data_IF_117553262134
#
_entry.id   IF_117553262134
#
_cell.length_a   1.000
_cell.length_b   1.000
_cell.length_c   1.000
_cell.angle_alpha   90.00
_cell.angle_beta   90.00
_cell.angle_gamma   90.00
#
_symmetry.space_group_name_H-M   'P 1'
#
loop_
_entity.id
_entity.type
_entity.pdbx_description
1 polymer ?
#
# COMPACT_ATOMS: atom_id res chain seq x y z
N UNK A 1 28.21 12.71 28.86
CA UNK A 1 27.22 12.69 28.04
C UNK A 1 27.12 11.77 26.78
N UNK A 2 26.10 11.34 26.86
CA UNK A 2 26.31 10.24 25.83
C UNK A 2 26.40 11.75 23.61
N UNK A 3 27.42 11.00 23.44
CA UNK A 3 27.56 11.92 22.16
C UNK A 3 26.11 11.95 21.64
N UNK A 4 25.17 12.71 21.34
CA UNK A 4 24.02 12.98 20.52
C UNK A 4 24.58 13.28 19.21
N UNK A 5 24.88 12.46 18.46
CA UNK A 5 24.83 12.24 17.03
C UNK A 5 23.61 12.58 16.66
N UNK A 6 23.59 13.54 14.83
CA UNK A 6 22.98 14.11 14.65
C UNK A 6 22.37 13.34 13.80
N UNK A 7 20.61 12.66 13.82
CA UNK A 7 20.31 11.75 13.53
C UNK A 7 20.23 11.84 11.48
N UNK A 8 20.86 10.68 10.91
CA UNK A 8 21.03 10.81 9.50
C UNK A 8 22.24 11.59 9.00
N UNK A 9 23.22 12.11 10.16
CA UNK A 9 24.62 13.02 9.55
C UNK A 9 25.06 12.61 8.90
N UNK A 10 25.57 11.24 8.60
CA UNK A 10 26.11 10.54 7.35
C UNK A 10 25.19 11.42 6.05
N UNK A 11 24.33 11.27 5.60
CA UNK A 11 23.80 11.72 4.46
C UNK A 11 23.05 13.17 4.44
N UNK A 12 22.82 13.81 5.62
CA UNK A 12 22.48 14.90 5.46
C UNK A 12 23.50 16.28 5.55
N UNK A 13 24.56 16.19 6.48
CA UNK A 13 25.72 16.73 7.12
C UNK A 13 26.70 16.41 5.98
N UNK A 14 27.30 14.78 6.13
CA UNK A 14 28.47 14.81 5.22
C UNK A 14 28.34 14.32 3.84
N UNK A 15 26.77 14.33 3.34
CA UNK A 15 26.82 14.35 2.15
C UNK A 15 27.16 13.06 1.37
N UNK A 16 27.42 11.83 2.22
CA UNK A 16 27.74 10.69 1.84
C UNK A 16 26.62 10.11 0.80
N UNK A 17 26.75 9.52 -0.07
CA UNK A 17 26.19 9.52 -1.29
C UNK A 17 25.88 7.70 -1.41
N UNK A 18 26.93 7.26 -0.68
CA UNK A 18 26.82 5.63 -0.94
C UNK A 18 25.75 4.98 0.47
N UNK A 19 24.73 4.58 0.15
CA UNK A 19 23.62 4.44 0.87
C UNK A 19 23.73 3.05 1.82
N UNK A 20 23.46 2.12 2.76
CA UNK A 20 23.81 1.08 3.28
C UNK A 20 22.47 0.65 3.27
N UNK A 21 22.05 -0.80 3.17
CA UNK A 21 20.59 -1.47 3.74
C UNK A 21 20.65 -0.72 5.35
N UNK A 22 18.79 -0.73 5.45
CA UNK A 22 18.38 -1.13 6.56
C UNK A 22 18.84 -1.84 7.22
N UNK A 23 19.51 -1.40 9.05
CA UNK A 23 19.98 -2.56 10.00
C UNK A 23 18.51 -3.95 9.62
N UNK A 24 17.90 -3.87 9.59
CA UNK A 24 16.75 -4.87 9.52
C UNK A 24 16.97 -5.70 8.83
N UNK A 25 17.72 -5.23 7.68
CA UNK A 25 17.95 -6.66 6.51
C UNK A 25 19.31 -6.86 6.71
N UNK A 26 20.10 -6.80 7.43
CA UNK A 26 21.47 -7.11 7.53
C UNK A 26 21.26 -7.49 9.27
N UNK A 27 20.35 -8.83 9.44
CA UNK A 27 20.24 -9.77 10.80
C UNK A 27 20.56 -10.73 10.00
N UNK A 28 21.12 -12.03 10.94
CA UNK A 28 21.61 -13.35 10.65
C UNK A 28 20.68 -14.59 9.69
N UNK A 29 19.51 -13.88 10.17
CA UNK A 29 18.33 -14.92 9.59
C UNK A 29 17.59 -13.84 8.56
N UNK A 30 17.83 -14.44 7.40
CA UNK A 30 17.46 -13.63 5.99
C UNK A 30 15.98 -13.39 6.37
N UNK A 31 15.55 -12.01 5.91
CA UNK A 31 14.80 -11.59 6.02
C UNK A 31 13.96 -11.40 4.68
N UNK A 32 12.74 -11.64 4.28
CA UNK A 32 12.24 -11.70 3.10
C UNK A 32 11.17 -10.82 2.99
N UNK A 33 10.88 -10.16 1.22
CA UNK A 33 9.69 -9.68 1.17
C UNK A 33 8.61 -10.15 0.34
N UNK A 34 7.12 -10.33 0.50
CA UNK A 34 6.59 -10.43 -0.31
C UNK A 34 5.45 -8.97 -1.28
N UNK A 35 5.85 -9.10 -2.35
CA UNK A 35 5.17 -8.23 -3.04
C UNK A 35 4.76 -8.75 -4.69
N UNK A 36 3.48 -8.12 -5.06
CA UNK A 36 2.76 -9.21 -5.83
C UNK A 36 2.85 -10.63 -5.74
N UNK A 37 2.90 -11.37 -4.72
CA UNK A 37 2.92 -12.68 -4.79
C UNK A 37 4.29 -13.12 -5.21
N UNK A 38 5.56 -12.80 -5.08
CA UNK A 38 6.44 -13.52 -5.63
C UNK A 38 7.46 -12.86 -3.58
N UNK A 39 8.10 -14.12 -3.16
CA UNK A 39 8.56 -14.01 -2.15
C UNK A 39 10.14 -14.40 -2.06
N UNK A 40 10.76 -13.27 -2.10
CA UNK A 40 12.46 -13.04 -2.43
C UNK A 40 12.77 -12.07 -1.06
N UNK A 41 14.49 -12.38 -1.20
CA UNK A 41 15.28 -11.48 0.18
C UNK A 41 15.56 -10.26 -1.02
N UNK A 42 15.21 -9.32 -0.23
CA UNK A 42 15.55 -7.59 -0.88
C UNK A 42 16.53 -7.39 -1.15
N UNK A 43 17.22 -8.02 -0.66
CA UNK A 43 19.16 -7.26 -0.93
C UNK A 43 19.41 -8.11 -2.24
N UNK A 44 18.62 -8.79 -3.07
CA UNK A 44 18.90 -9.92 -4.17
C UNK A 44 17.77 -9.28 -4.86
N UNK A 45 17.52 -8.08 -5.45
CA UNK A 45 16.20 -7.67 -6.41
C UNK A 45 16.54 -8.39 -7.18
N UNK A 46 17.60 -8.63 -8.57
CA UNK A 46 17.23 -8.89 -9.20
C UNK A 46 16.76 -7.82 -10.28
N UNK A 47 16.39 -8.74 -12.05
CA UNK A 47 15.65 -7.96 -12.31
C UNK A 47 14.24 -7.38 -12.86
N UNK A 48 13.53 -7.69 -11.33
CA UNK A 48 11.81 -7.71 -10.82
C UNK A 48 11.91 -6.42 -11.43
N UNK A 49 10.57 -5.85 -11.92
CA UNK A 49 9.79 -5.12 -12.13
C UNK A 49 8.20 -5.52 -11.42
N UNK A 50 7.97 -4.33 -10.90
CA UNK A 50 6.39 -4.25 -10.17
C UNK A 50 5.55 -3.87 -11.46
N UNK A 51 4.40 -4.50 -11.05
CA UNK A 51 2.98 -3.45 -11.97
C UNK A 51 2.64 -2.39 -11.62
N UNK A 52 2.45 -1.74 -12.84
CA UNK A 52 1.71 -0.18 -12.81
C UNK A 52 2.88 1.35 -12.49
N UNK A 53 4.56 0.50 -12.79
CA UNK A 53 5.21 1.00 -12.38
C UNK A 53 6.37 0.91 -13.55
N UNK A 54 6.87 2.44 -14.04
CA UNK A 54 7.66 2.75 -14.97
C UNK A 54 9.33 2.53 -14.47
N UNK A 55 10.16 2.20 -15.15
CA UNK A 55 11.58 1.75 -15.33
C UNK A 55 12.00 2.92 -13.72
N UNK A 56 11.63 4.26 -13.88
CA UNK A 56 12.03 4.99 -13.10
C UNK A 56 11.67 4.85 -11.53
N UNK A 57 10.22 4.64 -11.75
CA UNK A 57 9.71 4.18 -10.32
C UNK A 57 9.86 2.93 -10.05
N UNK A 58 10.31 2.29 -10.47
CA UNK A 58 11.08 0.63 -9.93
C UNK A 58 12.43 0.93 -9.89
N UNK A 59 13.11 1.90 -9.94
CA UNK A 59 14.44 1.57 -9.37
C UNK A 59 14.43 2.88 -8.05
N UNK A 60 13.01 3.71 -8.31
CA UNK A 60 13.33 4.78 -7.09
C UNK A 60 12.20 3.50 -5.93
N UNK A 61 11.57 2.42 -6.10
CA UNK A 61 10.45 2.15 -5.40
C UNK A 61 12.02 0.65 -4.69
N UNK A 62 12.64 -0.06 -5.48
CA UNK A 62 13.56 -0.37 -4.85
C UNK A 62 14.53 0.46 -4.26
N UNK A 63 15.10 1.70 -4.06
CA UNK A 63 15.46 2.43 -3.29
C UNK A 63 15.20 2.38 -2.11
N UNK A 64 13.63 2.97 -1.83
CA UNK A 64 13.24 3.18 -0.94
C UNK A 64 13.09 1.89 -0.29
N UNK A 65 12.85 0.61 -0.16
CA UNK A 65 12.95 -0.62 0.18
C UNK A 65 14.08 -0.81 0.54
N UNK A 66 15.11 -0.91 -0.06
CA UNK A 66 16.91 -1.83 0.30
C UNK A 66 17.70 -0.81 0.87
N UNK A 67 17.10 0.35 1.05
CA UNK A 67 18.57 1.45 1.21
C UNK A 67 17.93 2.06 2.93
N UNK A 68 18.95 2.37 3.56
CA UNK A 68 18.30 2.93 5.09
C UNK A 68 17.95 4.99 4.93
N UNK A 69 18.36 5.36 3.63
CA UNK A 69 18.30 6.70 3.27
C UNK A 69 17.62 6.71 1.50
N UNK A 70 16.98 7.11 1.50
CA UNK A 70 16.82 6.98 -0.15
C UNK A 70 15.66 8.39 -0.44
N UNK A 71 15.83 9.30 -1.29
CA UNK A 71 15.81 10.70 -1.95
C UNK A 71 15.16 10.13 -3.45
N UNK A 72 13.62 10.79 -3.02
CA UNK A 72 12.92 10.47 -4.75
C UNK A 72 12.09 11.65 -5.15
N UNK A 73 12.97 11.84 -6.01
CA UNK A 73 12.53 12.83 -7.17
C UNK A 73 11.71 12.30 -8.33
N UNK A 74 10.68 14.00 -8.20
CA UNK A 74 10.03 13.79 -9.71
C UNK A 74 9.33 15.22 -10.26
N UNK A 75 9.08 15.54 -11.59
CA UNK A 75 8.34 16.72 -11.09
C UNK A 75 6.92 16.46 -11.22
N UNK A 76 6.01 17.47 -10.90
CA UNK A 76 4.72 17.32 -10.69
C UNK A 76 3.67 16.29 -11.73
N UNK A 77 2.87 15.73 -11.27
CA UNK A 77 2.11 14.79 -11.95
C UNK A 77 2.81 13.19 -11.98
N UNK A 78 3.85 13.30 -11.49
CA UNK A 78 4.90 11.89 -12.16
C UNK A 78 4.61 10.48 -10.92
N UNK A 79 3.12 11.12 -10.58
CA UNK A 79 3.02 9.73 -9.62
C UNK A 79 4.02 9.47 -8.28
N UNK A 80 4.40 10.49 -7.41
CA UNK A 80 5.19 10.20 -6.70
C UNK A 80 4.10 10.05 -4.97
N UNK A 81 3.30 10.64 -4.92
CA UNK A 81 1.62 9.62 -3.93
C UNK A 81 1.69 8.44 -4.04
N UNK A 82 1.78 8.16 -5.69
CA UNK A 82 1.18 6.67 -6.19
C UNK A 82 2.34 5.77 -5.61
N UNK A 83 3.44 6.40 -6.11
CA UNK A 83 4.99 5.62 -5.68
C UNK A 83 4.80 5.52 -3.89
N UNK A 84 4.92 6.14 -3.52
CA UNK A 84 4.44 6.66 -2.02
C UNK A 84 3.72 5.56 -1.11
N UNK A 85 2.50 5.58 -1.48
CA UNK A 85 1.92 4.60 -1.16
C UNK A 85 1.92 3.64 -1.22
N UNK A 86 2.76 2.82 -2.54
CA UNK A 86 2.58 1.52 -2.95
C UNK A 86 4.18 1.36 -1.80
N UNK A 87 5.39 2.08 -1.82
CA UNK A 87 6.35 1.88 -0.84
C UNK A 87 5.75 1.35 0.35
N UNK A 88 4.56 2.52 1.09
CA UNK A 88 4.48 2.48 2.58
C UNK A 88 3.45 1.26 2.57
N UNK A 89 2.45 0.77 2.00
CA UNK A 89 1.76 -0.59 1.92
C UNK A 89 2.47 -1.39 1.43
N UNK A 90 3.84 -1.74 0.26
CA UNK A 90 4.52 -2.67 0.97
C UNK A 90 4.93 -3.02 2.19
N UNK A 91 5.81 -1.80 2.64
CA UNK A 91 6.28 -1.69 4.14
C UNK A 91 5.27 -2.30 4.71
N UNK A 92 4.14 -1.88 5.04
CA UNK A 92 3.11 -2.60 6.07
C UNK A 92 2.81 -3.75 5.86
N UNK A 93 2.81 -4.58 4.52
CA UNK A 93 2.29 -6.15 4.33
C UNK A 93 3.91 -7.12 4.45
N UNK A 94 5.11 -6.45 5.17
CA UNK A 94 6.04 -7.02 5.19
C UNK A 94 6.41 -5.82 6.63
N UNK A 95 5.62 -5.61 7.55
CA UNK A 95 5.41 -5.58 8.90
C UNK A 95 6.37 -6.59 9.64
N UNK A 96 6.88 -7.96 9.36
CA UNK A 96 7.50 -8.74 10.32
C UNK A 96 8.93 -8.63 10.18
N UNK A 97 9.06 -7.60 8.75
CA UNK A 97 10.35 -7.82 8.39
C UNK A 97 11.16 -7.15 9.01
N UNK A 98 10.58 -5.59 9.49
CA UNK A 98 11.20 -4.28 9.89
C UNK A 98 10.69 -4.12 11.03
N UNK A 99 9.12 -4.47 11.49
CA UNK A 99 8.90 -4.10 12.89
C UNK A 99 9.35 -4.10 14.17
N UNK A 100 9.79 -3.38 15.44
CA UNK A 100 10.61 -3.79 16.41
C UNK A 100 9.62 -2.78 17.31
N UNK A 101 8.57 -2.78 17.57
CA UNK A 101 7.90 -1.77 18.32
C UNK A 101 8.03 -0.35 17.97
N UNK A 102 8.60 0.34 16.67
CA UNK A 102 8.68 1.61 16.61
C UNK A 102 7.81 1.60 15.04
N UNK A 103 6.49 2.57 15.32
CA UNK A 103 5.66 2.74 14.38
C UNK A 103 6.28 3.58 12.98
N UNK A 104 5.52 3.29 12.08
CA UNK A 104 6.02 4.17 10.22
C UNK A 104 5.44 5.75 10.89
N UNK A 105 6.51 6.07 10.68
CA UNK A 105 6.43 7.67 10.67
C UNK A 105 6.41 8.34 9.50
N UNK A 106 4.81 8.86 9.51
CA UNK A 106 4.97 9.74 8.14
C UNK A 106 4.60 11.37 8.64
N UNK A 107 5.54 12.11 7.60
CA UNK A 107 5.42 13.57 7.82
C UNK A 107 5.08 14.31 6.56
N UNK A 108 4.19 14.89 6.45
CA UNK A 108 4.18 16.15 5.25
C UNK A 108 4.06 17.30 5.71
N UNK A 109 4.38 18.35 4.80
CA UNK A 109 4.42 19.82 4.57
C UNK A 109 2.80 20.68 5.21
N UNK A 110 2.33 19.48 4.74
CA UNK A 110 0.29 20.57 4.88
C UNK A 110 -0.77 19.22 4.96
N UNK A 111 -1.34 19.72 5.71
CA UNK A 111 -2.37 18.69 6.07
C UNK A 111 -3.24 18.27 5.18
N UNK A 112 -3.28 18.56 4.21
CA UNK A 112 -4.15 17.99 2.99
C UNK A 112 -3.43 16.68 2.42
N UNK A 113 -2.02 17.47 2.35
CA UNK A 113 -0.96 16.26 1.66
C UNK A 113 -0.98 15.04 2.33
N UNK A 114 -0.85 15.02 3.71
CA UNK A 114 -0.63 14.34 4.92
C UNK A 114 -2.41 13.46 4.93
N UNK A 115 -3.80 14.27 4.59
CA UNK A 115 -4.47 13.71 4.66
C UNK A 115 -5.32 12.63 3.59
N UNK A 116 -4.36 13.15 2.64
CA UNK A 116 -4.47 12.44 1.22
C UNK A 116 -3.68 10.76 1.12
N UNK A 117 -2.76 11.06 1.96
CA UNK A 117 -1.47 9.99 2.22
C UNK A 117 -2.39 8.91 2.86
N UNK A 118 -2.35 9.65 4.47
CA UNK A 118 -3.20 8.25 5.13
C UNK A 118 -4.56 7.97 4.70
N UNK A 119 -5.33 8.63 4.20
CA UNK A 119 -6.38 7.95 3.58
C UNK A 119 -6.30 6.94 2.32
N UNK A 120 -5.36 6.98 1.37
CA UNK A 120 -4.92 6.20 0.51
C UNK A 120 -4.19 4.76 1.01
N UNK A 121 -3.78 4.94 2.81
CA UNK A 121 -3.25 3.78 3.31
C UNK A 121 -4.47 2.98 4.16
N UNK A 122 -5.74 3.43 4.38
CA UNK A 122 -6.90 3.49 4.93
C UNK A 122 -6.74 1.40 4.03
N UNK A 123 -7.52 1.59 2.94
CA UNK A 123 -7.37 -0.12 2.23
C UNK A 123 -6.25 -0.97 2.48
N UNK A 124 -4.75 -0.54 3.46
CA UNK A 124 -4.44 -2.00 4.03
C UNK A 124 -3.82 -1.64 5.23
N UNK A 125 -4.48 -1.18 6.16
CA UNK A 125 -4.51 -0.71 7.34
C UNK A 125 -5.68 0.07 8.34
N UNK A 126 -5.80 -0.54 9.32
CA UNK A 126 -6.72 0.93 10.25
C UNK A 126 -5.89 0.94 11.54
N UNK A 127 -4.85 0.36 11.68
CA UNK A 127 -3.72 0.87 12.71
C UNK A 127 -3.35 2.06 12.00
N UNK A 128 -3.87 3.17 11.96
CA UNK A 128 -3.54 4.43 12.09
C UNK A 128 -3.50 5.62 13.24
N UNK A 129 -2.83 6.02 13.31
CA UNK A 129 -2.61 7.43 14.30
C UNK A 129 -2.35 9.15 14.21
N UNK A 130 -3.05 9.54 13.01
CA UNK A 130 -3.02 11.28 12.84
C UNK A 130 -2.98 12.09 13.70
N UNK A 131 -1.77 12.46 13.95
CA UNK A 131 -1.62 14.01 14.84
C UNK A 131 -1.85 14.81 14.04
N UNK A 132 -2.05 15.96 14.93
CA UNK A 132 -2.65 17.07 14.18
C UNK A 132 -3.99 17.78 14.18
N UNK A 133 -4.24 19.34 14.25
CA UNK A 133 -5.76 19.58 14.12
C UNK A 133 -6.11 19.85 12.37
N UNK A 134 -7.64 20.40 12.43
CA UNK A 134 -7.62 21.04 11.11
C UNK A 134 -7.47 19.91 9.59
N UNK A 135 -7.55 19.05 10.25
CA UNK A 135 -8.37 17.68 9.29
C UNK A 135 -9.49 18.11 8.66
N UNK A 136 -9.99 18.08 7.18
CA UNK A 136 -10.81 17.91 6.71
C UNK A 136 -11.63 16.45 6.02
N UNK A 137 -11.07 15.66 6.31
CA UNK A 137 -10.97 14.55 5.69
C UNK A 137 -11.65 13.75 6.92
N UNK A 138 -13.03 13.67 6.78
CA UNK A 138 -13.91 13.24 7.52
C UNK A 138 -13.75 11.71 7.79
N UNK A 139 -13.19 10.59 6.88
CA UNK A 139 -12.58 9.46 6.67
C UNK A 139 -11.57 9.45 7.51
N UNK A 140 -10.77 10.06 8.10
CA UNK A 140 -9.51 10.48 9.04
C UNK A 140 -9.80 10.71 10.40
N UNK A 141 -11.19 11.26 10.78
CA UNK A 141 -11.92 11.71 11.95
C UNK A 141 -11.70 10.07 13.06
N UNK A 142 -12.12 8.92 12.84
CA UNK A 142 -11.69 7.77 13.37
C UNK A 142 -10.51 7.44 14.41
N UNK A 143 -9.48 8.14 13.35
CA UNK A 143 -7.96 7.77 13.19
C UNK A 143 -7.16 8.98 14.33
N UNK A 144 -8.05 10.36 14.18
CA UNK A 144 -7.32 11.68 14.98
C UNK A 144 -7.28 11.50 16.45
N UNK A 145 -5.89 11.11 16.90
CA UNK A 145 -5.80 11.58 18.09
C UNK A 145 -6.47 11.77 19.51
N UNK A 146 -6.97 13.58 18.49
CA UNK A 146 -7.89 14.40 19.77
C UNK A 146 -9.12 13.87 19.23
N UNK A 147 -9.69 13.15 18.73
CA UNK A 147 -10.71 12.40 18.89
C UNK A 147 -11.34 11.06 19.38
N UNK A 148 -9.85 10.46 19.49
CA UNK A 148 -10.06 9.05 20.01
C UNK A 148 -10.00 9.66 21.87
N UNK A 149 -8.72 10.15 22.35
CA UNK A 149 -9.05 10.64 23.08
C UNK A 149 -9.96 11.53 23.79
N UNK A 150 -10.96 11.90 23.07
CA UNK A 150 -11.90 13.06 23.54
C UNK A 150 -13.62 11.65 23.42
N UNK A 151 -13.10 10.55 23.21
CA UNK A 151 -14.00 9.32 22.99
C UNK A 151 -13.50 8.29 24.42
N UNK A 152 -11.97 8.46 24.78
CA UNK A 152 -11.52 7.60 26.18
C UNK A 152 -11.85 8.45 26.91
N UNK A 153 -12.04 10.01 26.69
CA UNK A 153 -12.08 10.37 28.06
C UNK A 153 -13.61 11.01 28.77
N UNK A 154 -14.53 10.57 28.15
CA UNK A 154 -15.99 10.62 27.62
C UNK A 154 -16.50 10.12 29.34
N UNK A 155 -17.30 10.73 29.97
CA UNK A 155 -18.00 10.18 31.30
C UNK A 155 -19.23 8.83 30.69
N UNK A 156 -19.54 8.95 29.25
CA UNK A 156 -20.22 7.76 28.49
C UNK A 156 -19.63 6.79 27.96
N UNK A 157 -18.32 6.61 28.14
CA UNK A 157 -17.32 6.09 27.71
C UNK A 157 -17.68 5.04 26.98
N UNK A 158 -18.35 3.55 27.23
CA UNK A 158 -19.19 2.52 27.03
C UNK A 158 -19.94 2.84 26.19
N UNK A 159 -20.70 3.83 25.81
CA UNK A 159 -21.22 4.51 24.87
C UNK A 159 -20.60 4.91 23.68
N UNK A 160 -19.55 6.35 23.95
CA UNK A 160 -18.62 6.30 22.64
C UNK A 160 -18.25 5.47 22.25
N UNK A 161 -17.16 4.48 22.59
CA UNK A 161 -16.88 3.39 21.96
C UNK A 161 -17.48 2.56 21.53
N UNK A 162 -18.93 2.42 21.48
CA UNK A 162 -20.08 1.80 20.70
C UNK A 162 -20.28 2.56 19.77
N UNK A 163 -20.53 3.46 19.57
CA UNK A 163 -20.46 4.76 18.68
C UNK A 163 -19.67 4.50 17.83
N UNK A 164 -18.19 4.66 18.30
CA UNK A 164 -16.99 4.03 16.84
C UNK A 164 -16.99 3.28 16.35
N UNK A 165 -17.95 1.94 16.66
CA UNK A 165 -17.71 0.51 16.58
C UNK A 165 -18.92 0.99 15.37
N UNK A 166 -19.99 1.02 15.66
CA UNK A 166 -21.01 1.45 15.07
C UNK A 166 -20.79 2.62 13.37
N UNK A 167 -19.88 3.40 13.39
CA UNK A 167 -19.34 4.40 12.75
C UNK A 167 -18.61 3.64 11.69
N UNK A 168 -17.45 2.68 12.25
CA UNK A 168 -16.56 1.90 11.54
C UNK A 168 -17.53 0.76 10.47
N UNK A 169 -18.31 0.18 11.44
CA UNK A 169 -19.56 -0.71 10.42
C UNK A 169 -20.40 0.03 9.15
N UNK A 170 -20.76 1.17 9.69
CA UNK A 170 -20.93 1.82 8.68
C UNK A 170 -20.74 1.86 7.17
N UNK A 171 -19.57 2.49 7.70
CA UNK A 171 -18.23 2.78 6.81
C UNK A 171 -17.89 1.54 5.88
N UNK A 172 -18.00 0.56 6.41
CA UNK A 172 -17.80 -0.65 5.65
C UNK A 172 -19.16 -1.50 4.99
N UNK A 173 -20.56 -1.11 4.91
CA UNK A 173 -21.37 -0.87 4.57
C UNK A 173 -21.54 0.04 3.23
N UNK A 174 -21.27 1.22 3.45
CA UNK A 174 -21.20 2.01 2.56
C UNK A 174 -20.24 1.81 1.22
N UNK A 175 -18.76 1.06 1.89
CA UNK A 175 -18.14 0.77 0.84
C UNK A 175 -18.16 -0.41 0.19
N UNK A 176 -19.19 -1.69 0.77
CA UNK A 176 -19.48 -2.73 0.04
C UNK A 176 -20.86 -2.21 -0.81
N UNK A 177 -21.44 -1.39 -0.41
CA UNK A 177 -22.55 -1.23 -1.21
C UNK A 177 -22.46 -0.23 -2.77
N UNK A 178 -21.00 0.71 -2.84
CA UNK A 178 -20.24 1.52 -3.17
C UNK A 178 -19.69 0.29 -4.49
N UNK A 179 -18.99 -0.98 -4.11
CA UNK A 179 -18.47 -1.85 -4.52
C UNK A 179 -19.63 -2.78 -5.52
N UNK A 180 -20.67 -3.11 -4.93
CA UNK A 180 -21.48 -3.37 -5.90
C UNK A 180 -22.22 -2.57 -6.79
N UNK A 181 -22.11 -0.90 -6.15
CA UNK A 181 -23.06 -0.32 -7.48
C UNK A 181 -22.38 -0.30 -8.42
N UNK A 182 -20.76 -0.56 -8.94
CA UNK A 182 -19.78 -0.33 -9.64
C UNK A 182 -20.09 -1.76 -10.35
N UNK A 183 -20.19 -2.78 -9.56
CA UNK A 183 -20.54 -4.20 -10.33
C UNK A 183 -21.65 -4.45 -11.02
N UNK A 184 -22.85 -3.56 -10.48
CA UNK A 184 -24.23 -3.92 -11.33
C UNK A 184 -24.22 -2.82 -12.46
N UNK A 185 -23.15 -1.72 -12.60
CA UNK A 185 -22.97 -0.80 -14.00
C UNK A 185 -22.20 -1.64 -14.90
N UNK A 186 -21.21 -2.53 -14.64
CA UNK A 186 -20.27 -2.75 -15.62
C UNK A 186 -19.12 -1.88 -15.73
N UNK A 187 -18.85 -0.88 -15.15
CA UNK A 187 -18.00 0.22 -14.81
C UNK A 187 -16.88 0.14 -15.37
N UNK A 188 -16.15 -0.70 -14.21
CA UNK A 188 -14.65 -1.56 -14.43
C UNK A 188 -15.04 -2.76 -13.98
N UNK A 189 -13.37 -3.00 -13.92
CA UNK A 189 -12.62 -4.25 -13.21
C UNK A 189 -12.43 -4.12 -11.38
N UNK A 190 -12.90 -4.97 -11.31
CA UNK A 190 -12.86 -5.31 -9.63
C UNK A 190 -11.70 -6.35 -9.48
N UNK A 191 -11.21 -5.94 -8.25
CA UNK A 191 -10.07 -6.54 -7.49
C UNK A 191 -10.29 -8.10 -6.88
N UNK A 192 -10.21 -9.51 -7.51
CA UNK A 192 -11.21 -10.43 -6.46
C UNK A 192 -10.72 -10.21 -5.18
N UNK A 193 -9.73 -9.83 -4.08
CA UNK A 193 -9.41 -9.21 -2.70
C UNK A 193 -11.10 -8.37 -2.40
N UNK A 194 -11.56 -7.79 -2.90
CA UNK A 194 -13.13 -7.13 -2.61
C UNK A 194 -14.23 -8.52 -2.26
N UNK A 195 -13.98 -9.35 -2.75
CA UNK A 195 -15.11 -10.42 -2.12
C UNK A 195 -14.21 -11.10 -0.70
N UNK A 196 -12.91 -10.63 -0.17
CA UNK A 196 -12.20 -10.55 1.33
C UNK A 196 -13.31 -10.24 2.60
N UNK A 197 -14.00 -11.18 2.91
CA UNK A 197 -15.06 -10.78 4.11
C UNK A 197 -16.16 -10.63 4.00
N UNK A 198 -16.89 -10.75 2.37
CA UNK A 198 -18.03 -10.20 2.25
C UNK A 198 -18.72 -11.70 1.85
N UNK A 199 -18.03 -12.66 0.76
CA UNK A 199 -18.24 -14.07 0.09
C UNK A 199 -17.79 -15.33 1.34
N UNK A 200 -18.42 -16.01 2.47
CA UNK A 200 -17.85 -16.96 2.97
C UNK A 200 -17.18 -17.62 1.95
N UNK A 201 -15.97 -18.02 3.14
CA UNK A 201 -15.21 -19.22 2.48
C UNK A 201 -14.39 -18.76 1.26
N UNK A 202 -14.60 -17.28 1.17
CA UNK A 202 -14.07 -16.83 0.05
C UNK A 202 -12.16 -17.09 -0.05
N UNK A 203 -11.93 -16.85 1.34
CA UNK A 203 -10.11 -16.97 1.63
C UNK A 203 -9.60 -18.84 1.51
N UNK A 204 -10.86 -19.84 1.79
CA UNK A 204 -10.59 -21.14 0.86
C UNK A 204 -10.88 -21.31 -0.53
N UNK A 205 -11.57 -20.36 -1.43
CA UNK A 205 -12.08 -20.46 -2.34
C UNK A 205 -10.64 -20.67 -3.54
N UNK A 206 -11.02 -21.37 -4.48
CA UNK A 206 -10.00 -21.23 -5.60
C UNK A 206 -9.48 -20.12 -6.05
N UNK A 207 -10.19 -19.03 -6.18
CA UNK A 207 -9.97 -16.97 -6.41
C UNK A 207 -8.99 -17.31 -5.42
N UNK A 208 -8.90 -17.26 -4.05
CA UNK A 208 -8.32 -16.93 -3.50
C UNK A 208 -6.67 -17.09 -3.46
N UNK A 209 -6.45 -18.33 -3.86
CA UNK A 209 -5.85 -19.50 -3.50
C UNK A 209 -4.97 -19.59 -5.06
N UNK A 210 -5.98 -19.23 -5.69
CA UNK A 210 -5.40 -19.29 -7.70
C UNK A 210 -4.38 -18.09 -7.84
N UNK A 211 -3.15 -18.95 -8.39
CA UNK A 211 -1.68 -18.08 -9.33
C UNK A 211 -2.06 -17.70 -10.26
N UNK A 212 -1.57 -16.44 -10.98
CA UNK A 212 -2.22 -15.30 -11.83
C UNK A 212 -2.57 -16.17 -13.09
N UNK A 213 -1.71 -16.96 -13.35
CA UNK A 213 -1.80 -17.81 -14.49
C UNK A 213 -2.59 -18.68 -14.75
N UNK A 214 -3.59 -19.26 -13.52
CA UNK A 214 -5.03 -19.89 -13.80
C UNK A 214 -6.06 -18.71 -13.74
N UNK A 215 -5.79 -17.84 -13.20
CA UNK A 215 -6.99 -16.79 -13.25
C UNK A 215 -6.63 -16.31 -14.35
N UNK A 216 -5.79 -16.19 -15.38
CA UNK A 216 -5.77 -15.42 -16.69
C UNK A 216 -6.94 -16.57 -17.91
N UNK A 217 -6.24 -17.91 -17.34
CA UNK A 217 -6.53 -19.03 -18.42
C UNK A 217 -8.26 -19.26 -17.89
N UNK A 218 -8.67 -18.94 -17.20
CA UNK A 218 -10.16 -19.12 -16.50
C UNK A 218 -10.67 -18.04 -16.61
N UNK A 219 -9.65 -16.65 -16.96
CA UNK A 219 -10.28 -15.40 -17.36
C UNK A 219 -10.79 -15.49 -18.99
N UNK A 220 -9.88 -15.99 -19.65
CA UNK A 220 -9.78 -15.98 -21.45
C UNK A 220 -9.92 -17.33 -21.91
N UNK A 221 -10.93 -18.32 -21.09
CA UNK A 221 -11.49 -19.54 -21.00
C UNK A 221 -10.58 -20.42 -21.73
N UNK A 222 -10.47 -21.77 -20.72
CA UNK A 222 -9.61 -23.04 -21.07
C UNK A 222 -9.33 -23.68 -22.29
N UNK A 223 -9.60 -22.93 -23.28
CA UNK A 223 -9.06 -23.36 -24.92
C UNK A 223 -7.35 -22.94 -24.95
N UNK A 224 -7.15 -24.18 -25.56
CA UNK A 224 -5.51 -24.48 -26.08
C UNK A 224 -5.37 -22.78 -26.67
N UNK A 225 -5.29 -21.72 -26.37
CA UNK A 225 -4.48 -20.67 -27.11
C UNK A 225 -3.23 -20.41 -26.42
N UNK A 226 -2.31 -21.12 -26.98
CA UNK A 226 -0.61 -20.99 -26.61
C UNK A 226 -0.76 -19.97 -26.72
N UNK A 227 -0.63 -18.79 -25.71
CA UNK A 227 0.07 -17.23 -25.90
C UNK A 227 1.31 -17.54 -26.03
N UNK A 228 1.79 -17.56 -27.41
CA UNK A 228 3.48 -17.73 -27.98
C UNK A 228 3.85 -16.54 -27.10
N UNK A 229 5.33 -17.04 -26.73
CA UNK A 229 6.18 -16.15 -26.14
C UNK A 229 6.36 -15.31 -26.93
N UNK A 230 6.01 -14.25 -27.62
CA UNK A 230 6.03 -13.06 -28.13
C UNK A 230 5.99 -11.86 -27.27
N UNK A 231 7.25 -11.23 -27.40
CA UNK A 231 7.37 -10.27 -27.05
C UNK A 231 6.65 -8.65 -26.66
N UNK A 232 6.32 -8.50 -25.39
CA UNK A 232 6.05 -7.42 -24.82
C UNK A 232 6.33 -6.62 -25.20
N UNK A 233 6.49 -6.23 -26.73
CA UNK A 233 7.32 -4.76 -26.76
C UNK A 233 6.39 -3.87 -28.12
N UNK A 234 5.05 -3.86 -27.79
CA UNK A 234 4.22 -3.08 -29.12
C UNK A 234 2.61 -2.88 -28.29
N UNK A 235 3.07 -2.37 -26.55
CA UNK A 235 1.49 -1.05 -26.26
C UNK A 235 2.27 0.09 -26.39
N UNK A 236 2.77 0.41 -26.81
CA UNK A 236 3.14 2.20 -27.35
C UNK A 236 2.37 1.61 -28.71
N UNK A 237 1.15 2.81 -28.98
CA UNK A 237 0.04 3.05 -29.93
C UNK A 237 -0.77 2.31 -30.17
N UNK A 238 -2.43 2.30 -28.89
CA UNK A 238 -3.49 2.56 -30.11
C UNK A 238 -4.32 2.66 -28.95
N UNK A 239 -4.80 3.89 -29.46
CA UNK A 239 -6.08 4.64 -28.69
C UNK A 239 -7.34 3.35 -28.99
N UNK A 240 -8.29 3.72 -28.48
CA UNK A 240 -9.75 3.01 -28.22
C UNK A 240 -9.74 1.37 -28.73
N UNK A 241 -9.75 0.53 -28.30
CA UNK A 241 -10.90 -0.80 -28.19
C UNK A 241 -11.96 -0.71 -27.26
N UNK A 242 -13.08 -0.37 -27.70
CA UNK A 242 -14.30 -0.99 -27.52
C UNK A 242 -14.67 -2.44 -27.70
N UNK A 243 -14.62 -3.51 -26.65
CA UNK A 243 -15.44 -4.69 -26.67
C UNK A 243 -16.66 -4.96 -26.39
N UNK A 244 -17.99 -4.74 -26.17
CA UNK A 244 -19.38 -5.05 -26.21
C UNK A 244 -19.22 -6.64 -26.85
N UNK A 245 -19.79 -7.49 -25.36
CA UNK A 245 -20.21 -8.68 -25.76
C UNK A 245 -19.43 -10.10 -25.01
#
# INVERSE_FOLDING_TARGET
MPIEHFPMERYIIQVLTDTRPPQYLLKIDPVFYTIERTRFWPLNWGDRQFYGLNEAQNKAFQSALTREFAIIQGPPGTGKTFLGLKIARTMLKNSEAWYSDSPMLVICFTNHALDQFLEGLLPTTDEIIRVGGQSKNEKLNDYNLRNIKRVLDSPNRAISERQLVVRKLKRDIESINNYLKIIAKYDTVVDFGTFSGVVPEYATSWFATAENDHIINWLFGGHNRKFGKRRVNNVQNNQNVSIIN
#
